data_IF_432870172995
#
_entry.id   IF_432870172995
#
_cell.length_a   1.000
_cell.length_b   1.000
_cell.length_c   1.000
_cell.angle_alpha   90.00
_cell.angle_beta   90.00
_cell.angle_gamma   90.00
#
_symmetry.space_group_name_H-M   'P 1'
#
loop_
_entity.id
_entity.type
_entity.pdbx_description
1 polymer ?
#
# COMPACT_ATOMS: atom_id res chain seq x y z
N UNK A 1 -32.82 -52.96 35.60
CA UNK A 1 -31.93 -51.84 35.91
C UNK A 1 -30.82 -52.00 35.39
N UNK A 2 -31.05 -51.98 34.16
CA UNK A 2 -29.95 -51.31 33.28
C UNK A 2 -28.58 -49.96 33.72
N UNK A 3 -27.21 -50.53 33.34
CA UNK A 3 -26.49 -49.11 34.15
C UNK A 3 -26.62 -48.14 33.20
N UNK A 4 -27.08 -46.50 33.91
CA UNK A 4 -27.14 -45.54 33.09
C UNK A 4 -25.46 -45.12 33.52
N UNK A 5 -24.33 -45.83 33.92
CA UNK A 5 -22.91 -45.31 34.33
C UNK A 5 -21.89 -45.62 32.93
N UNK A 6 -22.34 -46.45 32.01
CA UNK A 6 -21.46 -47.13 30.99
C UNK A 6 -21.85 -45.68 29.94
N UNK A 7 -22.62 -44.97 30.05
CA UNK A 7 -23.29 -44.51 29.03
C UNK A 7 -22.31 -43.12 28.89
N UNK A 8 -21.64 -42.35 29.96
CA UNK A 8 -20.62 -41.22 30.45
C UNK A 8 -19.57 -41.12 30.04
N UNK A 9 -19.19 -42.39 30.20
CA UNK A 9 -17.44 -42.90 29.71
C UNK A 9 -17.07 -42.69 28.38
N UNK A 10 -18.01 -43.00 27.55
CA UNK A 10 -17.44 -42.44 26.04
C UNK A 10 -17.72 -41.40 25.35
N UNK A 11 -18.40 -40.77 26.34
CA UNK A 11 -18.18 -39.25 25.40
C UNK A 11 -17.24 -38.42 25.83
N UNK A 12 -16.25 -38.76 27.25
CA UNK A 12 -14.97 -37.97 27.86
C UNK A 12 -13.87 -37.84 26.77
N UNK A 13 -13.73 -39.02 26.04
CA UNK A 13 -12.41 -38.83 25.23
C UNK A 13 -12.75 -38.23 23.78
N UNK A 14 -13.23 -37.45 22.97
CA UNK A 14 -13.46 -37.22 21.79
C UNK A 14 -12.87 -35.39 22.21
N UNK A 15 -11.46 -35.45 22.37
CA UNK A 15 -10.53 -34.12 21.98
C UNK A 15 -10.96 -33.84 20.65
N UNK A 16 -12.02 -32.79 20.31
CA UNK A 16 -11.87 -32.66 18.97
C UNK A 16 -10.91 -31.68 19.35
N UNK A 17 -9.71 -32.20 19.01
CA UNK A 17 -8.73 -30.97 17.74
C UNK A 17 -9.68 -30.41 16.83
N UNK A 18 -9.41 -28.57 17.02
CA UNK A 18 -9.69 -28.61 15.66
C UNK A 18 -9.02 -28.62 14.46
N UNK A 19 -9.13 -29.58 13.58
CA UNK A 19 -8.88 -29.58 12.52
C UNK A 19 -8.44 -28.02 11.75
N UNK A 20 -7.96 -27.67 11.97
CA UNK A 20 -7.61 -26.40 11.19
C UNK A 20 -8.11 -26.36 9.69
N UNK A 21 -8.64 -26.44 8.99
CA UNK A 21 -9.59 -25.94 7.78
C UNK A 21 -8.60 -25.46 7.32
N UNK A 22 -7.33 -25.95 6.78
CA UNK A 22 -6.72 -25.66 5.63
C UNK A 22 -7.36 -25.70 4.62
N UNK A 23 -7.87 -23.84 4.12
CA UNK A 23 -8.03 -23.80 2.74
C UNK A 23 -7.12 -23.73 2.24
N UNK A 24 -7.91 -23.61 0.65
CA UNK A 24 -6.24 -23.30 -0.53
C UNK A 24 -5.26 -22.54 0.07
N UNK A 25 -4.28 -22.28 -0.39
CA UNK A 25 -3.63 -21.47 -0.21
C UNK A 25 -3.72 -20.00 -0.13
N UNK A 26 -4.54 -18.92 0.31
CA UNK A 26 -4.63 -17.49 0.30
C UNK A 26 -3.37 -16.50 0.22
N UNK A 27 -3.18 -16.10 -0.69
CA UNK A 27 -1.99 -14.96 -0.70
C UNK A 27 -2.37 -13.68 0.22
N UNK A 28 -1.75 -13.33 0.50
CA UNK A 28 -1.80 -11.75 0.82
C UNK A 28 -1.24 -10.69 0.47
N UNK A 29 -1.28 -9.45 -0.02
CA UNK A 29 -0.90 -8.70 -0.41
C UNK A 29 -0.31 -7.22 0.79
N UNK A 30 -0.22 -6.47 1.14
CA UNK A 30 0.21 -5.42 2.12
C UNK A 30 0.20 -4.44 1.03
N UNK A 31 -0.91 -3.84 1.64
CA UNK A 31 -1.20 -2.33 0.45
C UNK A 31 -0.85 -0.91 1.19
N UNK A 32 -0.02 -0.11 0.72
CA UNK A 32 0.20 1.21 1.37
C UNK A 32 0.13 2.43 0.89
N UNK A 33 -0.18 3.45 0.99
CA UNK A 33 -0.22 4.62 0.09
C UNK A 33 0.35 6.20 0.47
N UNK A 34 0.64 6.90 -0.54
CA UNK A 34 1.11 8.41 -0.23
C UNK A 34 1.68 8.42 1.19
N UNK A 35 2.96 8.17 1.55
CA UNK A 35 4.37 8.35 1.76
C UNK A 35 4.70 9.97 2.31
N UNK A 36 4.57 10.26 0.67
CA UNK A 36 5.15 12.07 0.75
C UNK A 36 6.86 11.86 1.37
N UNK A 37 7.50 11.10 1.01
CA UNK A 37 8.73 11.27 1.82
C UNK A 37 9.08 12.07 1.22
N UNK A 38 10.31 13.38 2.21
CA UNK A 38 10.48 13.19 3.46
C UNK A 38 9.21 13.49 4.45
N UNK A 39 8.02 13.67 4.12
CA UNK A 39 6.65 14.15 5.16
C UNK A 39 6.00 12.94 5.26
N UNK A 40 6.52 11.50 5.58
CA UNK A 40 5.90 10.57 5.87
C UNK A 40 5.86 10.45 7.76
N UNK A 41 4.64 9.47 7.91
CA UNK A 41 4.64 9.30 9.46
C UNK A 41 5.85 8.36 10.02
N UNK A 42 6.53 8.34 10.66
CA UNK A 42 7.38 7.51 11.52
C UNK A 42 6.70 6.75 11.93
N UNK A 43 6.01 6.93 12.66
CA UNK A 43 5.29 5.89 13.09
C UNK A 43 4.26 4.94 12.65
N UNK A 44 3.60 5.49 10.99
CA UNK A 44 3.14 4.90 10.28
C UNK A 44 4.19 3.60 10.06
N UNK A 45 5.45 4.10 9.76
CA UNK A 45 6.02 3.37 8.47
C UNK A 45 7.22 1.85 9.35
N UNK A 46 6.86 2.23 10.89
CA UNK A 46 7.08 1.59 11.79
C UNK A 46 6.32 0.30 12.11
N UNK A 47 4.64 1.24 11.98
CA UNK A 47 3.92 0.20 12.28
C UNK A 47 3.73 -1.03 10.81
N UNK A 48 4.17 -0.25 9.99
CA UNK A 48 3.97 -1.45 8.79
C UNK A 48 5.47 -2.35 8.68
N UNK A 49 6.36 -1.98 9.43
CA UNK A 49 7.36 -3.20 9.77
C UNK A 49 6.90 -4.20 10.74
N UNK A 50 6.03 -3.91 11.36
CA UNK A 50 5.45 -4.42 12.82
C UNK A 50 4.13 -5.41 12.09
N UNK A 51 3.63 -5.02 11.13
CA UNK A 51 2.74 -5.62 10.55
C UNK A 51 3.29 -6.61 9.52
N UNK A 52 4.11 -6.30 8.88
CA UNK A 52 4.76 -7.05 7.52
C UNK A 52 5.35 -8.51 8.84
N UNK A 53 5.85 -8.24 9.68
CA UNK A 53 6.32 -9.22 10.64
C UNK A 53 5.10 -10.26 11.62
N UNK A 54 3.90 -9.74 11.68
CA UNK A 54 2.52 -10.23 12.15
C UNK A 54 2.23 -11.33 11.19
N UNK A 55 2.04 -10.71 9.70
CA UNK A 55 0.83 -11.47 8.66
C UNK A 55 1.85 -12.01 7.68
N UNK A 56 3.38 -12.05 8.01
CA UNK A 56 4.37 -12.68 6.61
C UNK A 56 3.47 -12.87 5.33
N UNK A 57 3.47 -11.37 4.93
CA UNK A 57 2.55 -11.26 3.81
C UNK A 57 2.97 -11.81 2.38
N UNK A 58 2.56 -12.17 1.23
CA UNK A 58 3.08 -12.87 0.39
C UNK A 58 3.80 -11.90 -0.79
N UNK A 59 3.45 -10.63 -0.05
CA UNK A 59 4.26 -9.44 -1.44
C UNK A 59 3.91 -7.76 -0.49
N UNK A 60 3.99 -6.48 -0.60
CA UNK A 60 3.63 -4.91 -0.76
C UNK A 60 3.78 -4.48 -2.13
N UNK A 61 2.54 -3.53 -1.73
CA UNK A 61 2.05 -2.69 -2.77
C UNK A 61 2.11 -1.51 -2.36
N UNK A 62 2.57 -0.52 -2.94
CA UNK A 62 2.48 0.77 -3.14
C UNK A 62 1.89 1.29 -3.68
N UNK A 63 1.21 2.40 -3.34
CA UNK A 63 0.02 2.72 -4.89
C UNK A 63 0.27 4.24 -5.09
N UNK A 64 1.56 4.61 -4.48
CA UNK A 64 2.28 5.94 -5.13
C UNK A 64 2.20 7.36 -4.61
N UNK A 65 2.66 8.03 -4.63
CA UNK A 65 3.03 9.25 -4.07
C UNK A 65 3.82 8.80 -2.76
N UNK A 66 5.03 7.82 -3.31
CA UNK A 66 6.13 7.85 -1.96
C UNK A 66 7.01 8.87 -1.74
N UNK A 67 7.19 9.26 -3.19
CA UNK A 67 7.98 10.78 -2.73
C UNK A 67 7.11 11.88 -2.61
N UNK A 68 7.55 13.05 -1.95
CA UNK A 68 6.66 14.40 -2.37
C UNK A 68 7.15 14.73 -3.50
N UNK A 69 8.78 14.74 -3.90
CA UNK A 69 9.55 15.69 -5.20
C UNK A 69 8.79 17.43 -5.27
N UNK A 70 9.10 17.52 -4.06
CA UNK A 70 8.29 19.15 -3.61
C UNK A 70 9.65 20.13 -4.53
N UNK A 71 10.82 19.75 -4.69
CA UNK A 71 11.73 20.30 -5.58
C UNK A 71 11.65 20.50 -6.81
N UNK A 72 10.93 19.98 -7.30
CA UNK A 72 10.49 19.67 -9.12
C UNK A 72 9.06 19.75 -9.05
N UNK A 73 8.53 20.37 -8.15
CA UNK A 73 6.81 20.50 -8.06
C UNK A 73 6.75 22.15 -8.96
N UNK A 74 5.33 22.39 -9.44
CA UNK A 74 4.74 24.02 -9.78
C UNK A 74 4.45 24.68 -9.54
N UNK A 75 4.44 24.46 -8.16
CA UNK A 75 3.26 25.29 -7.02
C UNK A 75 4.22 26.09 -6.67
N UNK A 76 4.39 27.21 -5.64
CA UNK A 76 4.92 27.77 -4.70
C UNK A 76 4.99 27.11 -3.81
N UNK A 77 7.06 27.55 -3.88
CA UNK A 77 7.77 26.73 -3.02
C UNK A 77 7.75 27.39 -1.73
N UNK A 78 8.02 26.66 -0.42
CA UNK A 78 7.71 27.04 0.61
C UNK A 78 9.25 27.13 1.02
N UNK A 79 10.04 27.91 1.36
CA UNK A 79 11.49 28.58 1.50
C UNK A 79 11.99 27.67 2.99
N UNK A 80 11.08 27.57 3.52
CA UNK A 80 11.82 26.32 4.46
C UNK A 80 12.26 25.28 4.54
N UNK A 81 11.47 24.22 3.40
CA UNK A 81 12.13 22.93 2.92
C UNK A 81 13.27 23.11 1.87
N UNK A 82 14.10 22.82 2.65
CA UNK A 82 15.65 22.70 2.38
C UNK A 82 16.16 21.39 1.61
N UNK A 83 15.55 20.56 1.97
CA UNK A 83 16.16 18.92 1.28
C UNK A 83 15.99 19.24 0.23
N UNK A 84 17.00 18.47 -0.01
CA UNK A 84 17.32 18.19 -1.59
C UNK A 84 16.82 16.56 -2.59
N UNK A 85 15.94 16.05 -3.14
CA UNK A 85 15.53 15.52 -4.00
C UNK A 85 16.23 14.19 -3.74
N UNK A 86 17.43 14.10 -3.97
CA UNK A 86 18.15 12.97 -3.84
C UNK A 86 18.20 12.63 -2.55
N UNK A 87 18.13 13.35 -1.42
CA UNK A 87 18.25 13.05 -0.15
C UNK A 87 16.63 12.16 0.45
N UNK A 88 15.80 12.62 -0.20
CA UNK A 88 14.19 11.99 -0.11
C UNK A 88 14.13 10.70 -0.53
N UNK A 89 14.83 10.61 -1.67
CA UNK A 89 15.21 9.15 -2.19
C UNK A 89 15.78 7.97 -1.51
N UNK A 90 17.10 8.89 -1.32
CA UNK A 90 17.40 7.90 -0.06
C UNK A 90 17.17 7.63 1.02
N UNK A 91 16.16 8.14 1.60
CA UNK A 91 15.10 8.09 2.60
C UNK A 91 13.90 7.00 2.30
N UNK A 92 13.86 7.15 1.42
CA UNK A 92 12.72 6.34 0.76
C UNK A 92 13.18 4.87 0.39
N UNK A 93 14.38 4.66 0.12
CA UNK A 93 15.35 3.67 -0.40
C UNK A 93 15.28 2.88 1.21
N UNK A 94 15.61 3.83 2.32
CA UNK A 94 15.90 3.02 4.13
C UNK A 94 14.50 2.45 4.10
N UNK A 95 13.58 3.16 4.08
CA UNK A 95 12.08 2.96 4.29
C UNK A 95 11.97 1.24 3.30
N UNK A 96 12.10 1.38 2.17
CA UNK A 96 11.76 -0.21 1.20
C UNK A 96 12.94 -1.02 1.80
N UNK A 97 13.98 -0.75 2.43
CA UNK A 97 15.18 -1.59 2.70
C UNK A 97 14.62 -2.44 4.31
N UNK A 98 14.08 -1.44 4.87
CA UNK A 98 13.62 -2.06 6.02
C UNK A 98 12.48 -2.82 5.83
N UNK A 99 11.34 -2.58 5.12
CA UNK A 99 10.18 -3.66 4.88
C UNK A 99 10.62 -5.00 3.75
N UNK A 100 11.54 -4.51 3.14
CA UNK A 100 11.95 -6.15 2.43
C UNK A 100 12.46 -6.70 2.87
N UNK A 101 13.43 -6.52 4.17
CA UNK A 101 14.45 -7.43 5.11
C UNK A 101 12.84 -8.14 5.83
N UNK A 102 11.64 -7.94 6.11
CA UNK A 102 10.98 -8.34 6.88
C UNK A 102 10.13 -9.22 6.23
N UNK A 103 10.00 -8.84 4.94
CA UNK A 103 9.04 -9.93 4.11
C UNK A 103 9.98 -10.96 3.63
N UNK A 104 9.28 -12.51 3.21
CA UNK A 104 9.36 -13.82 3.36
C UNK A 104 10.24 -13.71 1.95
N UNK A 105 11.12 -14.77 1.54
CA UNK A 105 11.76 -14.92 0.59
C UNK A 105 10.66 -14.88 -0.85
N UNK A 106 11.06 -14.19 -1.71
CA UNK A 106 10.33 -14.17 -3.15
C UNK A 106 9.15 -13.47 -2.86
N UNK A 107 8.99 -12.78 -2.26
CA UNK A 107 7.99 -11.56 -1.66
C UNK A 107 7.67 -10.73 -3.04
N UNK A 108 6.84 -10.47 -3.61
CA UNK A 108 6.42 -9.71 -4.59
C UNK A 108 6.57 -8.09 -4.40
N UNK A 109 7.33 -7.22 -5.10
CA UNK A 109 7.43 -6.11 -4.36
C UNK A 109 6.72 -5.06 -5.54
N UNK A 110 5.66 -4.45 -5.47
CA UNK A 110 4.82 -3.69 -6.44
C UNK A 110 5.06 -1.66 -6.03
N UNK A 111 6.03 -1.02 -6.85
CA UNK A 111 5.57 0.23 -6.82
C UNK A 111 5.30 1.02 -8.04
N UNK A 112 4.21 1.76 -7.45
CA UNK A 112 3.43 2.45 -8.58
C UNK A 112 4.09 3.81 -8.51
N UNK A 113 3.97 4.55 -9.67
CA UNK A 113 4.46 5.68 -10.27
C UNK A 113 3.46 6.37 -9.48
N UNK A 114 2.72 7.48 -8.72
CA UNK A 114 1.82 8.71 -8.46
C UNK A 114 1.96 9.98 -9.18
N UNK A 115 1.23 11.05 -9.23
CA UNK A 115 1.32 12.20 -9.90
C UNK A 115 2.37 13.17 -8.95
N UNK A 116 3.51 12.44 -8.15
CA UNK A 116 4.38 13.07 -7.60
C UNK A 116 5.60 12.88 -7.77
N UNK A 117 5.52 11.57 -8.20
CA UNK A 117 6.84 10.77 -9.01
C UNK A 117 6.65 11.38 -10.33
N UNK A 118 5.44 11.73 -10.91
CA UNK A 118 5.46 11.76 -12.44
C UNK A 118 5.79 13.29 -12.47
N UNK A 119 6.36 14.18 -11.29
CA UNK A 119 6.72 15.40 -11.65
C UNK A 119 8.29 15.65 -12.61
N UNK A 120 8.99 14.18 -12.48
CA UNK A 120 9.99 14.47 -12.62
C UNK A 120 10.23 14.51 -14.04
N UNK A 121 9.26 13.30 -14.79
CA UNK A 121 9.21 13.25 -16.13
C UNK A 121 8.79 14.90 -17.40
N UNK A 122 7.83 15.75 -16.40
CA UNK A 122 6.88 16.56 -16.72
C UNK A 122 8.07 17.70 -16.16
N UNK A 123 9.27 17.82 -15.47
CA UNK A 123 10.00 18.71 -15.07
C UNK A 123 11.08 18.96 -16.00
N UNK A 124 11.48 17.04 -16.63
CA UNK A 124 12.27 17.47 -17.68
C UNK A 124 12.10 17.83 -18.99
N UNK A 125 10.71 17.58 -19.66
CA UNK A 125 9.90 18.11 -20.69
C UNK A 125 9.92 19.29 -20.44
N UNK A 126 9.60 20.31 -19.62
CA UNK A 126 8.99 21.39 -19.66
C UNK A 126 10.19 22.50 -19.48
N UNK A 127 10.96 22.32 -18.63
CA UNK A 127 12.33 22.96 -18.06
C UNK A 127 13.65 22.21 -19.00
N UNK A 128 14.11 21.11 -19.21
CA UNK A 128 15.28 20.45 -19.63
C UNK A 128 15.00 19.46 -20.23
N UNK A 129 14.26 19.79 -21.51
CA UNK A 129 13.91 19.38 -23.04
C UNK A 129 15.27 18.09 -23.40
N UNK A 130 16.35 18.53 -23.89
CA UNK A 130 17.80 18.34 -24.06
C UNK A 130 18.50 16.88 -23.30
N UNK A 131 17.52 17.10 -21.70
CA UNK A 131 18.22 16.43 -21.16
C UNK A 131 17.35 14.52 -21.08
N UNK A 132 16.32 14.93 -22.05
CA UNK A 132 15.64 13.60 -22.17
C UNK A 132 16.15 12.28 -21.79
N UNK A 133 15.59 11.40 -21.69
CA UNK A 133 16.66 10.11 -22.05
C UNK A 133 18.30 10.03 -21.03
N UNK A 134 18.56 11.18 -21.09
CA UNK A 134 19.85 11.19 -20.08
C UNK A 134 19.62 11.32 -18.82
N UNK A 135 18.92 11.72 -18.05
CA UNK A 135 18.41 11.71 -16.59
C UNK A 135 17.88 9.76 -16.52
N UNK A 136 18.68 9.04 -15.26
CA UNK A 136 17.59 8.06 -15.08
C UNK A 136 15.86 8.07 -15.06
N UNK A 137 15.37 7.70 -14.46
CA UNK A 137 14.01 7.38 -13.98
C UNK A 137 14.14 6.78 -12.93
N UNK A 138 12.18 6.71 -12.75
CA UNK A 138 12.54 6.21 -10.87
C UNK A 138 13.16 4.52 -10.83
N UNK A 139 12.64 3.99 -11.88
CA UNK A 139 13.23 2.47 -11.81
C UNK A 139 14.69 2.58 -11.32
N UNK A 140 15.42 3.41 -12.37
CA UNK A 140 17.03 3.06 -12.07
C UNK A 140 17.49 4.30 -10.71
N UNK A 141 16.91 5.16 -10.16
CA UNK A 141 17.03 6.15 -8.96
C UNK A 141 16.70 5.22 -7.94
N UNK A 142 15.51 4.38 -7.81
CA UNK A 142 15.31 3.27 -7.17
C UNK A 142 15.97 2.18 -6.82
N UNK A 143 17.08 2.48 -8.33
CA UNK A 143 17.75 0.67 -7.66
C UNK A 143 16.65 -0.87 -8.34
N UNK A 144 16.30 -0.55 -9.42
CA UNK A 144 15.29 -1.97 -9.25
C UNK A 144 15.42 -2.70 -9.80
N UNK A 145 16.30 -2.83 -10.93
CA UNK A 145 16.99 -3.90 -11.62
C UNK A 145 18.14 -4.44 -11.11
N UNK A 146 18.67 -3.77 -10.02
CA UNK A 146 19.64 -4.05 -9.39
C UNK A 146 19.32 -4.60 -8.04
N UNK A 147 17.85 -4.46 -7.29
CA UNK A 147 17.44 -5.38 -6.50
C UNK A 147 16.86 -6.72 -7.04
N UNK A 148 16.75 -6.46 -8.52
CA UNK A 148 15.83 -7.94 -8.88
C UNK A 148 17.56 -9.25 -9.16
N UNK A 149 18.64 -8.14 -9.73
CA UNK A 149 19.75 -9.26 -9.87
C UNK A 149 19.95 -9.89 -8.43
N UNK A 150 20.59 -9.10 -7.35
CA UNK A 150 20.95 -9.04 -6.02
C UNK A 150 19.83 -9.38 -4.90
N UNK A 151 18.93 -9.20 -5.15
CA UNK A 151 17.81 -9.64 -4.25
C UNK A 151 17.04 -10.69 -3.78
N UNK A 152 16.74 -10.73 -2.63
CA UNK A 152 15.65 -12.16 -2.79
C UNK A 152 14.24 -12.19 -2.81
N UNK A 153 13.65 -10.33 -3.42
CA UNK A 153 12.46 -10.54 -4.12
C UNK A 153 12.16 -9.87 -5.25
N UNK A 154 11.19 -9.64 -5.85
CA UNK A 154 10.76 -9.62 -7.15
C UNK A 154 10.06 -8.13 -7.05
N UNK A 155 10.70 -7.28 -7.81
CA UNK A 155 10.36 -5.71 -8.04
C UNK A 155 9.21 -5.63 -9.08
N UNK A 156 8.82 -4.99 -8.66
CA UNK A 156 7.78 -4.57 -10.34
C UNK A 156 7.69 -2.96 -10.48
N UNK A 157 7.94 -2.22 -11.03
CA UNK A 157 7.46 -0.94 -11.19
C UNK A 157 6.37 -0.52 -12.16
N UNK A 158 5.71 0.24 -11.85
CA UNK A 158 4.37 0.35 -12.71
C UNK A 158 3.96 2.14 -12.66
N UNK A 159 4.27 2.34 -13.99
CA UNK A 159 3.98 3.85 -14.56
C UNK A 159 2.85 4.91 -14.44
N UNK A 160 2.68 5.87 -14.35
CA UNK A 160 1.29 6.80 -13.30
C UNK A 160 0.53 6.74 -14.89
N UNK A 161 1.07 6.67 -16.30
CA UNK A 161 -0.02 7.01 -17.24
C UNK A 161 -0.53 5.74 -17.73
N UNK A 162 -0.58 4.71 -16.86
CA UNK A 162 -1.53 3.26 -16.89
C UNK A 162 -2.27 2.53 -15.61
N UNK A 163 -3.38 3.32 -15.40
CA UNK A 163 -4.38 3.30 -15.18
C UNK A 163 -4.73 1.87 -14.39
N UNK A 164 -4.36 0.74 -15.07
CA UNK A 164 -4.33 -0.80 -15.25
C UNK A 164 -3.26 -1.46 -15.18
N UNK A 165 -1.78 -0.51 -15.36
CA UNK A 165 -0.76 -1.55 -15.21
C UNK A 165 -0.19 -2.30 -13.92
N UNK A 166 -0.93 -2.66 -12.70
CA UNK A 166 -0.81 -3.46 -11.76
C UNK A 166 -2.02 -3.92 -11.49
N UNK A 167 -1.87 -5.49 -11.55
CA UNK A 167 -3.23 -6.47 -11.05
C UNK A 167 -2.85 -7.33 -10.76
N UNK A 168 -3.58 -7.89 -9.89
CA UNK A 168 -3.36 -9.01 -8.58
C UNK A 168 -4.54 -9.39 -8.79
N UNK A 169 -4.83 -10.24 -8.90
CA UNK A 169 -6.01 -11.03 -8.81
C UNK A 169 -7.45 -10.55 -10.05
N UNK A 170 -8.23 -10.17 -9.61
CA UNK A 170 -9.19 -9.88 -10.04
C UNK A 170 -9.67 -8.16 -10.01
N UNK A 171 -8.34 -7.74 -9.04
CA UNK A 171 -8.64 -6.23 -8.65
C UNK A 171 -7.57 -5.24 -9.12
N UNK A 172 -7.57 -4.32 -9.63
CA UNK A 172 -6.37 -3.49 -10.19
C UNK A 172 -5.93 -2.44 -9.32
N UNK A 173 -4.82 -2.13 -8.88
CA UNK A 173 -4.16 -1.25 -8.55
C UNK A 173 -3.82 -0.21 -9.14
N UNK A 174 -3.81 1.23 -8.57
CA UNK A 174 -3.34 2.31 -9.12
C UNK A 174 -3.17 3.34 -8.15
N UNK A 175 -2.69 4.43 -8.83
CA UNK A 175 -2.57 5.27 -7.65
C UNK A 175 -3.64 6.69 -7.34
N UNK A 176 -4.44 6.62 -8.70
CA UNK A 176 -5.55 7.76 -8.73
C UNK A 176 -5.68 9.22 -9.56
N UNK A 177 -6.78 9.23 -10.15
CA UNK A 177 -6.79 10.37 -10.81
C UNK A 177 -7.88 11.36 -10.26
N UNK A 178 -8.93 10.91 -9.94
CA UNK A 178 -9.91 11.60 -9.27
C UNK A 178 -9.64 11.77 -7.63
N UNK A 179 -10.11 13.07 -7.66
CA UNK A 179 -10.34 13.96 -6.06
C UNK A 179 -11.61 14.57 -5.70
N UNK A 180 -12.87 14.44 -6.30
CA UNK A 180 -13.71 14.53 -5.90
C UNK A 180 -14.52 13.80 -4.55
N UNK A 181 -15.36 14.30 -3.46
CA UNK A 181 -16.07 14.17 -2.66
C UNK A 181 -16.14 12.55 -2.49
N UNK A 182 -16.80 11.75 -3.61
CA UNK A 182 -16.95 10.58 -3.58
C UNK A 182 -16.26 10.11 -4.53
N UNK A 183 -15.10 10.04 -4.59
CA UNK A 183 -13.94 9.72 -5.23
C UNK A 183 -13.82 8.21 -5.61
N UNK A 184 -14.40 7.22 -4.20
CA UNK A 184 -13.93 5.34 -4.70
C UNK A 184 -15.71 5.57 -5.05
N UNK A 185 -16.79 5.88 -5.23
CA UNK A 185 -18.14 5.57 -6.20
C UNK A 185 -17.88 5.96 -7.82
N UNK A 186 -16.84 7.16 -7.82
CA UNK A 186 -16.56 7.54 -9.38
C UNK A 186 -15.81 6.65 -10.11
N UNK A 187 -14.36 5.98 -9.16
CA UNK A 187 -13.98 5.29 -9.62
C UNK A 187 -14.37 3.76 -10.01
N UNK A 188 -15.18 3.15 -9.24
CA UNK A 188 -16.40 1.94 -9.47
C UNK A 188 -17.04 2.20 -10.62
N UNK A 189 -17.82 3.41 -10.59
CA UNK A 189 -18.75 3.96 -11.91
C UNK A 189 -17.90 3.72 -13.51
N UNK A 190 -16.84 4.50 -12.99
CA UNK A 190 -15.75 4.63 -14.49
C UNK A 190 -15.36 3.38 -15.02
N UNK A 191 -14.72 2.71 -14.16
CA UNK A 191 -13.65 1.82 -14.73
C UNK A 191 -14.50 -0.18 -14.29
N UNK A 192 -15.36 0.00 -13.69
CA UNK A 192 -16.37 -1.63 -13.08
C UNK A 192 -15.40 -2.31 -12.90
N UNK A 193 -14.50 -2.19 -12.06
CA UNK A 193 -13.67 -2.98 -11.44
C UNK A 193 -13.06 -3.27 -10.01
N UNK A 194 -12.96 -4.04 -9.54
CA UNK A 194 -12.63 -4.03 -8.35
C UNK A 194 -11.10 -3.35 -8.45
N UNK A 195 -11.15 -2.34 -7.60
CA UNK A 195 -9.99 -1.30 -7.57
C UNK A 195 -9.60 -0.89 -6.03
N UNK A 196 -7.97 -0.99 -5.89
CA UNK A 196 -7.16 -0.34 -4.97
C UNK A 196 -6.97 1.07 -5.25
N UNK A 197 -7.05 2.33 -4.84
CA UNK A 197 -6.34 3.91 -4.89
C UNK A 197 -5.79 4.46 -3.92
N UNK A 198 -4.92 5.33 -3.91
CA UNK A 198 -4.40 6.11 -3.10
C UNK A 198 -4.78 7.52 -3.63
N UNK A 199 -4.22 8.71 -3.79
CA UNK A 199 -4.07 10.10 -4.25
C UNK A 199 -5.14 11.40 -3.42
N UNK A 200 -6.00 10.64 -2.56
CA UNK A 200 -6.94 11.73 -1.86
C UNK A 200 -6.65 11.69 -0.71
N UNK A 201 -6.04 10.75 -0.03
CA UNK A 201 -5.72 10.32 0.95
C UNK A 201 -6.87 10.28 2.04
N UNK A 202 -8.09 10.15 1.71
CA UNK A 202 -9.69 9.81 2.42
C UNK A 202 -9.57 8.37 2.05
N UNK A 203 -10.16 7.64 3.26
CA UNK A 203 -10.50 6.40 3.53
C UNK A 203 -11.93 6.29 2.79
N UNK A 204 -12.38 5.56 1.43
CA UNK A 204 -13.43 5.60 1.46
C UNK A 204 -13.82 3.80 0.52
N UNK A 205 -14.76 3.08 0.85
CA UNK A 205 -14.90 1.91 0.58
C UNK A 205 -16.37 2.09 -0.30
N UNK A 206 -16.37 1.69 -1.31
CA UNK A 206 -18.24 1.53 -1.97
C UNK A 206 -18.09 -0.01 -2.81
N UNK A 207 -19.41 -0.21 -2.56
CA UNK A 207 -19.78 -1.51 -3.17
C UNK A 207 -20.89 -1.21 -4.05
N UNK A 208 -20.86 -1.83 -5.62
CA UNK A 208 -22.46 -2.04 -6.46
C UNK A 208 -22.94 -3.69 -6.29
N UNK A 209 -22.17 -4.45 -5.75
CA UNK A 209 -22.62 -5.81 -5.82
C UNK A 209 -22.10 -6.57 -6.48
N UNK A 210 -21.61 -6.29 -7.44
CA UNK A 210 -20.88 -6.98 -8.27
C UNK A 210 -19.34 -6.76 -8.60
N UNK A 211 -18.61 -5.43 -8.52
CA UNK A 211 -17.32 -5.00 -7.83
C UNK A 211 -17.05 -4.35 -6.93
N UNK A 212 -15.88 -3.33 -6.40
CA UNK A 212 -15.92 -2.97 -5.59
C UNK A 212 -14.78 -1.65 -5.77
N UNK A 213 -14.85 -0.77 -5.00
CA UNK A 213 -13.28 0.46 -5.03
C UNK A 213 -13.16 1.08 -4.06
N UNK A 214 -11.80 1.30 -3.54
CA UNK A 214 -11.37 1.64 -2.25
C UNK A 214 -10.40 2.74 -2.35
N UNK A 215 -10.81 4.29 -2.09
CA UNK A 215 -9.78 4.92 -1.43
C UNK A 215 -8.94 4.14 -0.38
N UNK A 216 -7.27 4.36 -0.30
CA UNK A 216 -7.20 3.65 0.49
C UNK A 216 -6.60 4.47 2.10
N UNK A 217 -6.67 5.92 1.49
CA UNK A 217 -6.15 6.98 2.70
C UNK A 217 -4.54 7.08 2.38
N UNK A 218 -3.59 7.11 3.40
CA UNK A 218 -2.03 8.10 3.39
C UNK A 218 -1.17 7.21 4.71
N UNK A 219 -0.19 7.29 4.12
CA UNK A 219 0.95 7.08 5.44
C UNK A 219 1.84 8.58 5.65
N UNK A 220 1.42 9.21 5.49
CA UNK A 220 2.34 10.95 5.49
C UNK A 220 1.55 11.51 7.06
N UNK A 221 2.58 12.37 7.51
CA UNK A 221 2.05 13.44 8.41
C UNK A 221 1.27 14.38 7.83
N UNK A 222 -0.07 14.16 8.15
CA UNK A 222 -0.87 15.42 8.18
C UNK A 222 -0.49 16.72 8.30
N UNK A 223 0.07 17.36 9.45
CA UNK A 223 0.80 18.48 9.63
C UNK A 223 1.95 19.33 8.55
N UNK A 224 2.44 17.80 8.25
CA UNK A 224 3.28 18.35 7.04
C UNK A 224 2.78 18.52 5.94
N UNK A 225 2.12 17.49 5.77
CA UNK A 225 1.49 17.85 4.00
C UNK A 225 -0.17 18.46 3.85
N UNK A 226 -0.66 18.39 4.77
CA UNK A 226 -1.86 19.55 4.47
C UNK A 226 -1.62 20.82 4.35
N UNK A 227 -2.54 21.03 2.79
CA UNK A 227 -1.74 22.52 3.00
C UNK A 227 -2.94 23.03 2.68
N UNK A 228 -4.00 23.14 3.44
CA UNK A 228 -5.59 23.42 3.82
C UNK A 228 -5.68 23.45 5.39
N UNK A 229 -6.03 24.70 6.21
CA UNK A 229 -6.54 24.78 7.18
C UNK A 229 -7.65 24.46 7.45
N UNK A 230 -8.50 23.76 6.89
CA UNK A 230 -9.55 22.88 7.25
C UNK A 230 -9.69 21.34 7.46
N UNK A 231 -10.61 20.98 8.11
CA UNK A 231 -10.16 19.32 8.22
C UNK A 231 -10.75 18.57 6.77
N UNK A 232 -9.48 17.78 6.76
CA UNK A 232 -9.47 17.21 5.17
C UNK A 232 -10.22 16.44 5.43
N UNK A 233 -10.43 15.42 6.27
CA UNK A 233 -11.15 13.90 6.52
C UNK A 233 -9.75 12.87 5.71
N UNK A 234 -9.04 13.49 6.02
CA UNK A 234 -7.35 12.47 5.90
C UNK A 234 -7.54 11.26 6.63
N UNK A 235 -7.21 9.82 6.40
CA UNK A 235 -6.83 8.53 7.19
C UNK A 235 -5.89 8.15 6.91
N UNK A 236 -5.39 7.63 7.86
CA UNK A 236 -4.08 6.68 8.00
C UNK A 236 -4.80 5.50 8.17
N UNK A 237 -4.30 4.43 6.72
CA UNK A 237 -4.88 3.43 6.62
C UNK A 237 -3.76 1.89 5.96
N UNK A 238 -3.74 1.28 5.94
CA UNK A 238 -3.31 0.60 5.68
C UNK A 238 -3.97 -1.34 4.89
N UNK A 239 -4.22 -1.26 3.68
CA UNK A 239 -4.83 -2.60 2.72
C UNK A 239 -4.02 -4.19 3.41
N UNK A 240 -4.89 -4.97 3.33
CA UNK A 240 -4.43 -6.48 3.09
C UNK A 240 -5.80 -7.11 1.83
N UNK A 241 -4.52 -7.43 1.34
CA UNK A 241 -5.29 -7.76 -0.01
C UNK A 241 -5.19 -9.07 0.08
N UNK A 242 -6.47 -10.04 0.03
CA UNK A 242 -6.13 -11.37 0.00
C UNK A 242 -6.67 -11.47 -1.43
N UNK A 243 -5.98 -12.62 -1.62
CA UNK A 243 -6.71 -13.40 -3.47
C UNK A 243 -6.31 -14.88 -2.90
N UNK A 244 -7.96 -15.60 -3.58
CA UNK A 244 -7.84 -16.89 -3.40
C UNK A 244 -7.24 -17.98 -5.04
N UNK A 245 -7.30 -18.93 -4.49
CA UNK A 245 -6.71 -19.29 -5.94
C UNK A 245 -7.13 -19.69 -7.20
N UNK A 246 -8.68 -19.15 -7.42
CA UNK A 246 -9.47 -18.60 -8.29
C UNK A 246 -8.97 -16.72 -8.53
N UNK A 247 -8.22 -16.52 -8.43
CA UNK A 247 -7.78 -15.05 -8.43
C UNK A 247 -8.95 -14.21 -8.05
N UNK A 248 -9.85 -14.70 -7.15
CA UNK A 248 -10.83 -13.47 -6.60
C UNK A 248 -10.02 -12.67 -5.26
N UNK A 249 -10.56 -11.47 -5.14
CA UNK A 249 -9.73 -10.66 -4.18
C UNK A 249 -11.34 -10.24 -3.56
N UNK A 250 -10.28 -9.55 -2.06
CA UNK A 250 -11.03 -9.20 -0.99
C UNK A 250 -9.75 -8.19 -0.11
N UNK A 251 -10.46 -7.44 -0.03
CA UNK A 251 -9.79 -6.35 0.94
C UNK A 251 -10.14 -5.66 2.12
N UNK A 252 -9.29 -5.88 3.24
CA UNK A 252 -9.21 -5.67 4.46
C UNK A 252 -8.95 -4.46 4.88
N UNK A 253 -9.16 -3.19 5.13
CA UNK A 253 -8.84 -2.23 5.82
C UNK A 253 -8.43 -1.84 7.26
N UNK A 254 -7.29 -2.05 7.26
CA UNK A 254 -6.59 -1.67 8.49
C UNK A 254 -6.34 -0.04 8.79
N UNK A 255 -7.45 0.46 9.80
CA UNK A 255 -7.30 1.93 9.93
C UNK A 255 -6.19 2.61 11.06
N UNK A 256 -5.35 2.92 10.90
CA UNK A 256 -4.10 3.61 11.97
C UNK A 256 -4.00 4.94 12.93
N UNK A 257 -4.29 4.82 14.29
CA UNK A 257 -4.33 6.35 14.84
C UNK A 257 -3.35 6.15 15.93
N UNK A 258 -2.44 7.15 15.86
CA UNK A 258 -1.16 7.50 16.68
C UNK A 258 0.22 6.62 16.65
N UNK A 259 0.08 5.53 15.45
CA UNK A 259 1.11 3.89 15.36
C UNK A 259 0.14 2.86 15.75
N UNK A 260 -1.21 3.41 15.96
CA UNK A 260 -1.53 1.80 16.34
C UNK A 260 -2.75 1.13 15.48
N UNK A 261 -2.72 0.15 15.41
CA UNK A 261 -3.75 -0.54 14.28
C UNK A 261 -4.15 -1.61 14.98
N UNK A 262 -5.23 -2.41 14.67
CA UNK A 262 -5.79 -3.84 14.81
C UNK A 262 -5.64 -4.86 13.48
N UNK A 263 -5.21 -6.09 13.89
CA UNK A 263 -5.09 -6.66 12.57
C UNK A 263 -5.14 -8.24 12.84
N UNK A 264 -6.05 -8.71 12.18
CA UNK A 264 -6.57 -10.20 13.18
C UNK A 264 -7.16 -10.29 14.11
N UNK A 265 -7.57 -9.58 15.04
CA UNK A 265 -7.79 -9.26 16.26
C UNK A 265 -6.82 -9.16 17.44
N UNK A 266 -5.63 -8.68 16.93
CA UNK A 266 -4.62 -8.48 17.61
C UNK A 266 -4.44 -6.75 17.47
N UNK A 267 -4.10 -6.21 18.63
CA UNK A 267 -3.43 -4.83 18.62
C UNK A 267 -2.07 -4.49 18.24
N UNK A 268 -1.52 -4.08 17.42
CA UNK A 268 0.01 -3.62 17.05
C UNK A 268 -0.28 -2.38 17.03
N UNK A 269 1.01 -2.11 18.10
CA UNK A 269 1.34 -0.53 18.30
C UNK A 269 2.58 -0.69 18.02
N UNK A 270 3.54 0.93 18.13
CA UNK A 270 4.90 1.32 18.14
C UNK A 270 5.49 2.21 19.39
#
# INVERSE_FOLDING_TARGET
VFDFLAIILICANIRHHPQKLRGPPLKTYLVVSDLHVPYHCRKYTKLVTKIIKHIDPDGLIQLGDALDAFQISTYSKDPSRRNLLAEDIDDYKLILNEWSRELKQNAAIHLLEGNHESRLSRYIAGHCRDLHGLVPDWQTLLGIQIRNQVGKHRWHFHPYHKWNSCKIGDCVLMHGFYFNQHVAMTCLQKYRHNIVFGHTHRMQYVSDGVHWACSLGHGSDEKDTAHQPTPTGWQQAIGLLHVDTQGKTKLDVVLVHDGKAVVYGKQISV
#
